data_IF_924179463778
#
_entry.id   IF_924179463778
#
_cell.length_a   1.000
_cell.length_b   1.000
_cell.length_c   1.000
_cell.angle_alpha   90.00
_cell.angle_beta   90.00
_cell.angle_gamma   90.00
#
_symmetry.space_group_name_H-M   'P 1'
#
loop_
_entity.id
_entity.type
_entity.pdbx_description
1 polymer ?
#
# COMPACT_ATOMS: atom_id res chain seq x y z
N UNK A 1 -32.19 11.25 -18.29
CA UNK A 1 -31.80 9.59 -18.31
C UNK A 1 -30.39 10.13 -17.94
N UNK A 2 -29.56 9.67 -17.01
CA UNK A 2 -28.11 9.84 -16.50
C UNK A 2 -27.84 8.62 -17.58
N UNK A 3 -26.60 9.20 -17.59
CA UNK A 3 -25.56 8.39 -19.23
C UNK A 3 -24.95 7.25 -17.88
N UNK A 4 -24.85 6.06 -18.15
CA UNK A 4 -24.32 5.08 -17.45
C UNK A 4 -22.89 5.20 -18.26
N UNK A 5 -22.02 6.12 -17.98
CA UNK A 5 -20.85 5.89 -18.15
C UNK A 5 -20.68 4.86 -17.93
N UNK A 6 -19.80 3.70 -18.72
CA UNK A 6 -18.72 2.51 -18.71
C UNK A 6 -18.23 2.64 -17.59
N UNK A 7 -17.43 2.07 -16.51
CA UNK A 7 -16.14 2.30 -15.52
C UNK A 7 -15.09 1.98 -16.59
N UNK A 8 -14.36 2.70 -16.92
CA UNK A 8 -12.84 2.23 -16.96
C UNK A 8 -11.80 0.81 -17.00
N UNK A 9 -11.29 -0.05 -18.26
CA UNK A 9 -10.89 -1.09 -17.93
C UNK A 9 -10.05 -1.10 -16.36
N UNK A 10 -9.52 -0.09 -16.11
CA UNK A 10 -9.06 0.17 -14.30
C UNK A 10 -9.98 -0.01 -13.58
N UNK A 11 -10.88 0.58 -13.76
CA UNK A 11 -11.87 0.52 -12.44
C UNK A 11 -12.80 -0.85 -12.35
N UNK A 12 -12.68 -1.37 -13.50
CA UNK A 12 -13.48 -2.79 -13.25
C UNK A 12 -12.22 -3.80 -12.94
N UNK A 13 -11.30 -3.71 -13.32
CA UNK A 13 -9.75 -4.39 -12.18
C UNK A 13 -9.28 -3.91 -10.54
N UNK A 14 -9.89 -2.63 -10.61
CA UNK A 14 -9.56 -1.93 -8.94
C UNK A 14 -10.96 -2.56 -8.19
N UNK A 15 -12.38 -2.84 -9.16
CA UNK A 15 -13.22 -3.77 -8.26
C UNK A 15 -13.81 -5.00 -8.55
N UNK A 16 -12.72 -5.33 -9.48
CA UNK A 16 -12.56 -7.22 -9.09
C UNK A 16 -11.35 -7.31 -7.97
N UNK A 17 -10.36 -6.90 -8.04
CA UNK A 17 -9.19 -6.51 -6.21
C UNK A 17 -9.89 -6.67 -4.89
N UNK A 18 -10.86 -5.51 -5.41
CA UNK A 18 -11.78 -5.04 -4.21
C UNK A 18 -12.48 -6.49 -3.74
N UNK A 19 -13.47 -7.06 -4.66
CA UNK A 19 -13.95 -8.31 -4.31
C UNK A 19 -13.21 -9.29 -4.13
N UNK A 20 -12.33 -9.59 -4.72
CA UNK A 20 -11.11 -10.67 -4.33
C UNK A 20 -10.79 -10.37 -2.57
N UNK A 21 -10.35 -9.55 -2.53
CA UNK A 21 -10.21 -8.95 -0.89
C UNK A 21 -11.21 -9.25 0.12
N UNK A 22 -12.18 -8.80 -0.32
CA UNK A 22 -12.85 -8.32 1.04
C UNK A 22 -14.09 -8.93 0.60
N UNK A 23 -14.77 -9.78 -0.94
CA UNK A 23 -16.07 -10.13 -1.20
C UNK A 23 -17.49 -9.22 -0.89
N UNK A 24 -18.29 -9.45 -1.25
CA UNK A 24 -19.75 -8.31 -1.31
C UNK A 24 -19.95 -7.53 -0.67
N UNK A 25 -19.13 -7.38 0.90
CA UNK A 25 -19.65 -6.71 2.07
C UNK A 25 -17.80 -6.50 2.71
N UNK A 26 -17.70 -5.37 3.56
CA UNK A 26 -16.20 -5.24 3.88
C UNK A 26 -16.60 -4.99 5.54
N UNK A 27 -16.60 -5.56 6.27
CA UNK A 27 -16.34 -5.54 7.62
C UNK A 27 -15.17 -4.49 8.09
N UNK A 28 -15.89 -3.31 8.44
CA UNK A 28 -15.35 -2.44 8.82
C UNK A 28 -14.41 -2.53 9.62
N UNK A 29 -14.06 -2.81 10.65
CA UNK A 29 -13.63 -3.50 11.79
C UNK A 29 -12.14 -4.13 11.19
N UNK A 30 -12.56 -4.93 10.21
CA UNK A 30 -11.52 -6.04 10.16
C UNK A 30 -10.47 -4.63 8.82
N UNK A 31 -11.55 -4.43 7.67
CA UNK A 31 -10.98 -3.31 6.95
C UNK A 31 -9.99 -2.46 7.81
N UNK A 32 -10.18 -1.47 9.06
CA UNK A 32 -9.30 -0.98 9.80
C UNK A 32 -8.01 -1.30 10.15
N UNK A 33 -8.02 -2.47 10.89
CA UNK A 33 -6.95 -3.34 10.99
C UNK A 33 -5.78 -3.50 9.70
N UNK A 34 -6.07 -3.60 8.73
CA UNK A 34 -5.55 -3.61 7.36
C UNK A 34 -4.82 -1.87 6.76
N UNK A 35 -5.55 -1.03 7.32
CA UNK A 35 -5.69 0.84 7.08
C UNK A 35 -4.02 0.85 7.39
N UNK A 36 -3.08 -0.08 8.21
CA UNK A 36 -1.93 0.70 8.76
C UNK A 36 -0.53 1.07 7.46
N UNK A 37 0.24 1.67 7.80
CA UNK A 37 1.21 2.05 6.61
C UNK A 37 2.64 1.02 7.26
N UNK A 38 3.35 1.33 6.32
CA UNK A 38 4.93 0.70 6.38
C UNK A 38 5.81 1.53 7.86
N UNK A 39 5.29 1.12 9.17
CA UNK A 39 6.42 2.17 9.89
C UNK A 39 7.12 1.08 10.67
N UNK A 40 8.55 1.39 11.02
CA UNK A 40 9.44 0.81 12.15
C UNK A 40 9.66 0.66 13.35
N UNK A 41 10.04 -0.15 13.88
CA UNK A 41 9.77 -0.33 15.11
C UNK A 41 11.15 1.04 16.27
N UNK A 42 10.60 1.64 17.09
CA UNK A 42 11.56 2.41 17.71
C UNK A 42 12.44 1.57 18.46
N UNK A 43 12.34 0.72 19.08
CA UNK A 43 12.92 -0.60 20.07
C UNK A 43 14.10 -0.93 18.58
N UNK A 44 13.29 -1.57 17.38
CA UNK A 44 14.32 -2.41 16.76
C UNK A 44 14.04 -1.50 15.48
N UNK A 45 14.97 -1.08 14.88
CA UNK A 45 14.85 -0.08 13.86
C UNK A 45 15.12 -0.63 12.16
N UNK A 46 14.95 -1.87 12.45
CA UNK A 46 15.24 -3.12 11.45
C UNK A 46 13.75 -3.90 11.29
N UNK A 47 13.24 -3.57 12.53
CA UNK A 47 11.48 -4.17 12.62
C UNK A 47 10.45 -3.63 11.98
N UNK A 48 9.59 -4.56 11.06
CA UNK A 48 8.10 -3.18 10.70
C UNK A 48 7.17 -3.70 12.16
N UNK A 49 6.62 -2.37 12.20
CA UNK A 49 5.55 -3.15 13.27
C UNK A 49 4.30 -2.69 13.19
N UNK A 50 4.13 -3.82 13.81
CA UNK A 50 1.97 -4.40 13.31
C UNK A 50 1.21 -3.51 14.20
N UNK A 51 0.50 -3.04 14.20
CA UNK A 51 -0.70 -2.45 15.03
C UNK A 51 -1.58 -3.24 15.48
N UNK A 52 -2.18 -3.84 14.70
CA UNK A 52 -3.58 -5.13 14.67
C UNK A 52 -3.37 -6.10 14.59
N UNK A 53 -4.03 -7.60 14.44
CA UNK A 53 -3.59 -8.74 13.70
C UNK A 53 -4.34 -8.46 11.88
N UNK A 54 -4.10 -8.87 11.23
CA UNK A 54 -4.24 -9.02 9.67
C UNK A 54 -3.39 -8.36 8.57
N UNK A 55 -2.84 -7.67 8.83
CA UNK A 55 -1.48 -6.92 7.71
C UNK A 55 -0.40 -7.67 8.04
N UNK A 56 -0.20 -8.50 8.71
CA UNK A 56 1.06 -9.74 9.15
C UNK A 56 1.49 -10.27 7.67
N UNK A 57 -0.02 -10.72 6.68
CA UNK A 57 0.11 -11.22 5.70
C UNK A 57 1.39 -10.74 4.63
N UNK A 58 1.10 -9.15 4.84
CA UNK A 58 2.12 -8.40 3.84
C UNK A 58 3.53 -7.80 4.63
N UNK A 59 3.07 -7.49 6.10
CA UNK A 59 4.63 -7.03 6.98
C UNK A 59 5.81 -8.19 6.91
N UNK A 60 5.20 -9.52 7.36
CA UNK A 60 6.11 -10.42 7.17
C UNK A 60 7.19 -10.88 6.17
N UNK A 61 6.53 -10.60 4.77
CA UNK A 61 7.82 -11.16 3.59
C UNK A 61 8.27 -9.99 2.85
N UNK A 62 7.33 -8.58 3.57
CA UNK A 62 7.97 -7.25 3.27
C UNK A 62 9.43 -7.21 4.53
N UNK A 63 9.10 -7.62 5.49
CA UNK A 63 10.52 -7.66 6.78
C UNK A 63 11.35 -8.37 5.64
N UNK A 64 11.20 -9.30 5.77
CA UNK A 64 12.05 -10.78 5.34
C UNK A 64 12.76 -10.09 4.41
N UNK A 65 12.20 -9.22 3.19
CA UNK A 65 13.51 -8.69 2.16
C UNK A 65 13.89 -7.82 2.81
N UNK A 66 13.18 -6.86 3.72
CA UNK A 66 14.10 -5.64 4.47
C UNK A 66 15.46 -6.42 4.85
N UNK A 67 15.14 -7.12 5.91
CA UNK A 67 16.35 -8.18 6.43
C UNK A 67 17.18 -8.70 5.81
N UNK A 68 16.88 -9.62 4.74
CA UNK A 68 17.41 -10.16 3.21
C UNK A 68 18.34 -9.11 2.90
N UNK A 69 17.87 -7.85 2.53
CA UNK A 69 18.83 -6.45 1.96
C UNK A 69 20.04 -6.30 3.08
N UNK A 70 19.17 -6.06 4.39
CA UNK A 70 20.56 -5.45 5.15
C UNK A 70 21.39 -6.57 5.33
N UNK A 71 21.36 -7.83 5.38
CA UNK A 71 22.08 -8.59 5.55
C UNK A 71 23.26 -8.61 4.41
N UNK A 72 22.99 -9.09 3.37
CA UNK A 72 23.43 -8.28 1.84
C UNK A 72 24.50 -7.34 2.25
N UNK A 73 24.12 -5.89 2.72
CA UNK A 73 25.01 -4.87 2.30
C UNK A 73 25.75 -4.79 3.28
N UNK A 74 26.02 -5.52 4.37
CA UNK A 74 26.06 -5.05 5.92
C UNK A 74 27.31 -6.81 6.20
N UNK A 75 26.94 -7.52 5.25
CA UNK A 75 27.23 -9.22 5.69
C UNK A 75 27.49 -9.67 7.11
N UNK A 76 26.79 -9.11 7.70
CA UNK A 76 26.86 -9.33 9.53
C UNK A 76 25.48 -8.78 10.12
N UNK A 77 25.56 -8.51 11.27
CA UNK A 77 24.37 -7.97 12.29
C UNK A 77 24.59 -6.23 12.46
N UNK A 78 25.57 -6.24 12.17
CA UNK A 78 26.30 -4.77 12.38
C UNK A 78 25.55 -4.02 11.97
N UNK A 79 24.54 -4.19 10.82
CA UNK A 79 23.54 -3.22 10.37
C UNK A 79 22.89 -2.96 11.37
N UNK A 80 22.04 -3.50 12.51
CA UNK A 80 21.20 -3.03 14.00
C UNK A 80 21.61 -1.71 14.37
N UNK A 81 22.79 -1.40 14.37
CA UNK A 81 23.68 -0.29 15.23
C UNK A 81 23.82 1.10 14.24
N UNK A 82 23.45 0.73 12.79
CA UNK A 82 23.54 1.55 11.76
C UNK A 82 22.91 2.15 10.99
N UNK A 83 21.16 1.11 11.18
CA UNK A 83 20.20 1.45 10.19
C UNK A 83 19.19 2.96 11.10
N UNK A 84 18.97 3.93 10.09
CA UNK A 84 18.79 4.99 10.19
C UNK A 84 17.57 5.32 9.71
N UNK A 85 16.69 6.54 9.76
CA UNK A 85 15.73 6.80 8.74
C UNK A 85 15.77 6.61 7.50
N UNK A 86 17.42 6.74 6.86
CA UNK A 86 17.63 7.02 5.45
C UNK A 86 17.56 5.38 4.65
N UNK A 87 18.23 4.71 5.49
CA UNK A 87 18.71 3.18 5.88
C UNK A 87 17.45 2.40 5.52
N UNK A 88 16.18 2.82 6.54
CA UNK A 88 15.21 1.89 6.47
C UNK A 88 14.12 2.86 5.57
N UNK A 89 13.94 3.54 4.68
CA UNK A 89 13.46 4.50 3.60
C UNK A 89 13.55 3.63 2.23
N UNK A 90 15.34 3.50 2.56
CA UNK A 90 15.71 2.80 1.31
C UNK A 90 15.29 1.46 1.21
N UNK A 91 15.72 0.52 1.92
CA UNK A 91 15.60 -0.90 2.47
C UNK A 91 14.06 -1.30 1.82
N UNK A 92 13.19 -0.48 2.56
CA UNK A 92 12.01 -0.93 2.39
C UNK A 92 11.40 -0.83 0.94
N UNK A 93 11.74 0.76 0.34
CA UNK A 93 11.29 0.48 -1.05
C UNK A 93 12.13 -0.55 -2.36
N UNK A 94 13.25 -1.15 -1.72
CA UNK A 94 13.81 -2.05 -2.40
C UNK A 94 13.14 -3.61 -1.98
N UNK A 95 12.94 -3.65 -0.87
CA UNK A 95 12.34 -5.03 -0.49
C UNK A 95 10.58 -4.65 -0.89
N UNK A 96 10.03 -3.59 -1.17
CA UNK A 96 8.63 -3.20 -1.88
C UNK A 96 8.99 -3.54 -4.12
N UNK A 97 9.77 -3.23 -4.05
CA UNK A 97 10.14 -3.17 -5.68
C UNK A 97 10.75 -4.74 -5.84
N UNK A 98 11.43 -5.42 -5.07
CA UNK A 98 11.09 -6.82 -5.15
C UNK A 98 10.18 -8.15 -5.50
N UNK A 99 9.43 -7.41 -4.30
CA UNK A 99 8.28 -8.33 -3.86
C UNK A 99 7.40 -7.95 -5.37
N UNK A 100 7.33 -6.60 -6.00
CA UNK A 100 6.52 -6.31 -7.33
C UNK A 100 7.30 -7.32 -8.15
N UNK A 101 8.69 -7.29 -8.45
CA UNK A 101 9.31 -7.94 -9.77
C UNK A 101 8.98 -9.60 -9.18
N UNK A 102 9.19 -10.17 -8.23
CA UNK A 102 8.36 -11.43 -8.44
C UNK A 102 6.53 -11.41 -9.12
N UNK A 103 6.23 -10.72 -9.38
CA UNK A 103 5.29 -10.62 -10.03
C UNK A 103 5.79 -11.07 -11.87
N UNK A 104 6.68 -10.97 -12.39
CA UNK A 104 7.03 -10.83 -13.41
C UNK A 104 6.52 -10.38 -14.67
N UNK A 105 5.88 -8.97 -13.91
CA UNK A 105 5.06 -8.47 -14.96
C UNK A 105 5.81 -7.60 -16.62
N UNK A 106 5.12 -7.39 -17.58
CA UNK A 106 5.61 -6.41 -18.36
C UNK A 106 5.44 -5.03 -17.94
N UNK A 107 4.59 -5.09 -17.11
CA UNK A 107 4.17 -3.55 -16.23
C UNK A 107 4.16 -3.56 -15.04
N UNK A 108 4.29 -2.43 -14.17
CA UNK A 108 4.24 -2.99 -12.90
C UNK A 108 2.71 -1.09 -12.74
N UNK A 109 1.34 -2.19 -11.70
CA UNK A 109 0.59 -0.86 -11.50
C UNK A 109 0.37 -0.84 -10.39
N UNK A 110 0.96 0.68 -9.59
CA UNK A 110 0.80 1.25 -8.32
C UNK A 110 -0.26 1.65 -8.06
N UNK A 111 -1.14 1.71 -7.20
CA UNK A 111 -2.47 1.95 -6.69
C UNK A 111 -1.64 2.80 -5.55
N UNK A 112 -2.44 4.13 -5.22
CA UNK A 112 -1.76 5.44 -4.77
C UNK A 112 -3.45 6.26 -4.56
N UNK A 113 -3.04 7.00 -3.57
CA UNK A 113 -3.95 8.14 -3.24
C UNK A 113 -3.30 9.28 -3.26
N UNK A 114 -4.26 10.71 -3.96
CA UNK A 114 -3.63 11.89 -4.29
C UNK A 114 -3.62 12.75 -3.12
N UNK A 115 -4.74 12.86 -1.97
CA UNK A 115 -5.20 13.28 -1.01
C UNK A 115 -4.95 12.31 -0.06
N UNK A 116 -3.84 13.23 1.19
CA UNK A 116 -4.05 12.12 2.37
C UNK A 116 -5.61 12.11 3.14
N UNK A 117 -6.09 10.69 2.86
CA UNK A 117 -7.16 10.28 3.85
C UNK A 117 -7.41 10.43 4.54
N UNK A 118 -6.10 11.40 6.02
CA UNK A 118 -6.23 11.62 6.95
C UNK A 118 -7.05 12.65 7.38
N UNK A 119 -7.57 13.46 6.35
CA UNK A 119 -8.25 14.48 6.84
C UNK A 119 -9.60 14.19 7.93
N UNK A 120 -10.16 14.50 8.78
CA UNK A 120 -11.27 14.06 9.24
C UNK A 120 -12.34 14.37 8.43
N UNK A 121 -13.18 13.54 8.06
CA UNK A 121 -14.60 14.15 7.40
C UNK A 121 -15.15 15.60 8.03
N UNK A 122 -15.53 16.60 7.31
CA UNK A 122 -15.65 17.98 7.38
C UNK A 122 -17.08 17.11 8.15
N UNK A 123 -17.84 17.40 9.68
CA UNK A 123 -18.89 17.00 10.07
C UNK A 123 -19.37 18.34 10.09
N UNK A 124 -20.77 18.41 8.70
CA UNK A 124 -21.58 19.37 8.18
C UNK A 124 -22.44 19.49 9.92
N UNK A 125 -22.26 20.49 10.32
CA UNK A 125 -23.57 21.32 10.81
C UNK A 125 -23.70 19.86 12.32
N UNK A 126 -22.42 20.46 13.52
CA UNK A 126 -23.30 20.39 14.97
C UNK A 126 -22.99 20.79 15.85
N UNK A 127 -23.07 22.02 17.00
CA UNK A 127 -22.58 22.95 17.75
C UNK A 127 -21.46 22.63 18.54
N UNK A 128 -20.41 23.32 18.24
CA UNK A 128 -19.80 24.01 19.66
C UNK A 128 -19.69 23.08 20.72
N UNK A 129 -18.19 22.41 20.46
CA UNK A 129 -17.59 22.97 22.10
C UNK A 129 -15.93 22.67 21.75
N UNK A 130 -14.97 23.32 22.45
CA UNK A 130 -13.64 23.32 22.29
C UNK A 130 -13.52 22.07 22.82
N UNK A 131 -13.07 21.43 22.68
CA UNK A 131 -11.91 20.48 23.32
C UNK A 131 -10.91 19.84 22.11
N UNK A 132 -9.45 20.42 21.97
CA UNK A 132 -8.69 19.96 20.68
C UNK A 132 -7.95 18.89 21.56
N UNK A 133 -9.08 17.43 21.35
CA UNK A 133 -8.62 16.06 21.36
C UNK A 133 -8.61 15.91 19.74
N UNK A 134 -7.71 15.43 19.38
CA UNK A 134 -7.17 15.40 17.76
C UNK A 134 -8.30 13.95 17.52
N UNK A 135 -9.06 14.17 17.00
CA UNK A 135 -10.14 13.48 15.96
C UNK A 135 -10.03 12.23 15.41
N UNK A 136 -10.46 11.22 16.22
CA UNK A 136 -9.60 9.61 15.43
C UNK A 136 -9.97 9.57 14.02
N UNK A 137 -9.03 9.54 13.28
CA UNK A 137 -8.97 8.85 11.95
C UNK A 137 -10.24 8.06 11.46
N UNK A 138 -11.28 8.82 10.76
CA UNK A 138 -12.61 8.05 10.26
C UNK A 138 -11.97 7.41 9.37
N UNK A 139 -11.52 5.96 9.57
CA UNK A 139 -11.36 4.50 8.28
C UNK A 139 -12.56 4.52 7.48
N UNK A 140 -12.88 4.84 6.27
CA UNK A 140 -13.93 4.22 5.50
C UNK A 140 -13.38 3.43 4.81
N UNK A 141 -13.91 2.47 4.43
CA UNK A 141 -14.03 1.35 3.64
C UNK A 141 -13.82 2.33 1.95
N UNK A 142 -15.58 2.41 1.96
CA UNK A 142 -15.87 3.41 0.98
C UNK A 142 -15.42 4.51 -0.09
N UNK A 143 -14.95 5.25 1.04
CA UNK A 143 -13.70 6.52 0.86
C UNK A 143 -12.91 6.07 -0.17
N UNK A 144 -12.11 4.63 0.84
CA UNK A 144 -10.91 4.39 0.18
C UNK A 144 -10.66 4.03 -0.95
N UNK A 145 -11.78 3.36 -1.21
CA UNK A 145 -11.69 2.88 -3.04
C UNK A 145 -12.16 3.35 -3.78
N UNK A 146 -13.24 4.43 -3.34
CA UNK A 146 -13.42 5.42 -4.34
C UNK A 146 -12.38 6.45 -4.53
N UNK A 147 -11.07 6.74 -3.92
CA UNK A 147 -10.07 7.64 -3.65
C UNK A 147 -8.65 6.86 -4.43
N UNK A 148 -8.72 6.00 -4.42
CA UNK A 148 -7.59 5.19 -4.98
C UNK A 148 -7.67 5.10 -6.58
N UNK A 149 -6.43 5.37 -6.84
CA UNK A 149 -6.12 5.69 -8.06
C UNK A 149 -4.62 4.35 -8.70
N UNK A 150 -4.60 4.46 -9.86
CA UNK A 150 -3.42 3.63 -10.27
C UNK A 150 -2.82 4.31 -11.42
N UNK A 151 -0.81 4.51 -11.35
CA UNK A 151 0.16 4.67 -12.13
C UNK A 151 0.39 3.53 -12.25
N UNK A 152 1.35 2.83 -13.66
CA UNK A 152 1.25 2.39 -14.05
C UNK A 152 2.84 2.87 -14.83
N UNK A 153 4.34 1.82 -14.76
CA UNK A 153 5.36 1.46 -14.66
C UNK A 153 5.87 0.68 -15.75
N UNK A 154 7.18 0.99 -16.96
CA UNK A 154 7.61 -0.50 -17.69
C UNK A 154 8.65 -0.65 -16.94
N UNK A 155 9.56 -0.74 -16.05
CA UNK A 155 10.29 -1.53 -15.49
C UNK A 155 10.31 -1.09 -13.61
N UNK A 156 10.93 -1.65 -12.85
CA UNK A 156 10.90 -1.46 -11.28
C UNK A 156 12.19 -0.25 -11.15
N UNK A 157 12.85 0.42 -12.16
CA UNK A 157 13.55 1.65 -11.92
C UNK A 157 12.68 3.10 -11.63
N UNK A 158 11.18 3.00 -12.41
CA UNK A 158 10.41 3.75 -11.98
C UNK A 158 9.65 3.59 -11.16
N UNK A 159 9.23 2.61 -10.48
CA UNK A 159 8.44 2.15 -9.57
C UNK A 159 9.33 2.32 -8.72
N UNK A 160 10.72 2.28 -8.39
CA UNK A 160 11.61 2.80 -7.20
C UNK A 160 11.86 4.40 -6.78
N UNK A 161 11.96 5.02 -8.09
CA UNK A 161 11.96 6.45 -8.10
C UNK A 161 10.34 6.99 -6.93
N UNK A 162 9.16 6.46 -7.76
CA UNK A 162 8.00 6.43 -7.16
C UNK A 162 8.16 6.52 -5.60
N UNK A 163 8.21 5.39 -5.50
CA UNK A 163 7.93 4.94 -3.88
C UNK A 163 9.25 6.02 -3.03
N UNK A 164 10.61 5.74 -3.77
CA UNK A 164 11.63 6.90 -2.85
C UNK A 164 10.68 8.66 -2.54
N UNK A 165 10.69 9.32 -3.80
CA UNK A 165 9.78 10.21 -4.03
C UNK A 165 8.31 10.51 -3.41
N UNK A 166 7.66 9.16 -2.76
CA UNK A 166 6.75 9.22 -2.01
C UNK A 166 6.30 8.31 -0.51
N UNK A 167 7.36 7.84 -0.22
CA UNK A 167 8.15 6.99 0.47
C UNK A 167 6.87 7.57 1.91
N UNK A 168 6.61 9.01 2.43
CA UNK A 168 5.82 9.21 3.32
C UNK A 168 4.21 8.67 2.89
N UNK A 169 3.89 8.33 2.11
CA UNK A 169 2.65 7.92 1.59
C UNK A 169 2.53 6.57 1.72
N UNK A 170 3.52 6.01 1.86
CA UNK A 170 3.47 4.43 2.05
C UNK A 170 3.72 4.08 3.73
N UNK A 171 4.40 5.16 4.32
CA UNK A 171 4.47 4.91 5.82
C UNK A 171 3.01 5.20 6.54
N UNK A 172 2.17 6.46 5.75
CA UNK A 172 1.19 6.69 6.07
C UNK A 172 -0.20 5.95 6.43
N UNK A 173 -1.25 6.14 6.66
CA UNK A 173 -2.16 5.03 6.36
C UNK A 173 -2.53 4.70 5.36
N UNK A 174 -3.28 3.55 5.24
CA UNK A 174 -3.23 2.39 4.18
C UNK A 174 -2.23 2.14 3.39
N UNK A 175 -1.10 2.41 3.61
CA UNK A 175 0.59 2.12 3.07
C UNK A 175 0.41 0.32 2.61
N UNK A 176 -0.10 -0.13 3.59
CA UNK A 176 -0.26 -2.01 3.61
C UNK A 176 -1.29 -2.25 2.30
N UNK A 177 -2.50 -1.67 2.36
CA UNK A 177 -3.72 -2.04 1.14
C UNK A 177 -3.17 -1.60 0.06
N UNK A 178 -2.60 -0.10 -0.17
CA UNK A 178 -2.10 0.58 -1.55
C UNK A 178 -0.82 -0.65 -2.08
N UNK A 179 -0.02 -1.07 -0.84
CA UNK A 179 1.26 -1.95 -1.87
C UNK A 179 0.26 -3.28 -2.04
N UNK A 180 -0.55 -4.18 -1.37
CA UNK A 180 -0.90 -4.97 -1.64
C UNK A 180 -2.10 -4.88 -2.32
N UNK A 181 -3.23 -3.98 -2.84
CA UNK A 181 -3.56 -3.78 -4.44
C UNK A 181 -2.98 -3.90 -5.52
N UNK A 182 -1.32 -3.56 -5.22
CA UNK A 182 -0.41 -3.17 -6.14
C UNK A 182 0.22 -3.91 -7.10
N UNK A 183 0.08 -5.26 -5.82
CA UNK A 183 1.14 -6.47 -6.35
C UNK A 183 0.46 -6.99 -6.86
N UNK A 184 -1.63 -7.46 -6.42
CA UNK A 184 -2.38 -7.89 -7.07
C UNK A 184 -2.38 -7.25 -8.66
N UNK A 185 -2.51 -5.66 -9.16
CA UNK A 185 -3.38 -5.43 -9.82
C UNK A 185 -1.73 -5.50 -11.15
N UNK A 186 -0.68 -5.84 -10.43
CA UNK A 186 0.66 -6.04 -11.07
C UNK A 186 0.82 -7.48 -11.83
N UNK A 187 0.21 -8.09 -10.70
CA UNK A 187 0.12 -9.85 -11.21
C UNK A 187 -1.17 -10.11 -12.30
N UNK A 188 -2.43 -9.31 -12.16
CA UNK A 188 -3.42 -9.62 -12.72
C UNK A 188 -3.74 -9.14 -13.91
N UNK A 189 -2.90 -7.92 -13.95
CA UNK A 189 -2.87 -7.71 -15.83
C UNK A 189 -2.04 -8.36 -16.67
N UNK A 190 -0.92 -8.99 -15.88
CA UNK A 190 -0.24 -9.55 -16.92
C UNK A 190 -0.83 -11.07 -17.40
N UNK A 191 -1.61 -11.47 -16.69
CA UNK A 191 -2.43 -12.58 -16.67
C UNK A 191 -3.09 -12.34 -18.39
N UNK A 192 -4.12 -11.39 -18.21
CA UNK A 192 -5.15 -10.96 -19.04
C UNK A 192 -4.36 -10.88 -20.28
N UNK A 193 -3.49 -9.83 -20.34
CA UNK A 193 -2.21 -9.90 -21.64
C UNK A 193 -2.07 -11.20 -22.52
N UNK A 194 -1.63 -12.42 -21.44
CA UNK A 194 -1.30 -13.61 -21.89
C UNK A 194 -1.95 -14.23 -22.29
N UNK A 195 -3.42 -14.03 -21.82
CA UNK A 195 -4.26 -15.13 -22.89
C UNK A 195 -4.99 -14.50 -23.85
N UNK A 196 -4.99 -13.03 -24.28
CA UNK A 196 -5.27 -12.53 -25.50
C UNK A 196 -4.33 -12.50 -26.82
N UNK A 197 -2.92 -13.06 -26.24
CA UNK A 197 -2.19 -13.47 -27.51
C UNK A 197 -2.17 -15.10 -27.97
N UNK A 198 -3.02 -15.84 -27.00
CA UNK A 198 -3.31 -17.01 -27.68
C UNK A 198 -4.65 -17.53 -28.18
N UNK A 199 -5.22 -16.36 -28.51
CA UNK A 199 -5.99 -17.15 -29.51
C UNK A 199 -6.40 -15.74 -30.51
#
# INVERSE_FOLDING_TARGET
>A
MMAETLPSAIEQELLGIKNLLWGNEIKPEIFKRWSQGFYFSSNEKSALEQAEGGPCAILAPVEAFIIKNLLLEFKDFSFRDKVNEDIQNRSLVNALCEILGQCNAKKYYIVYLDSDLSDPVSKTDLNGDNTSAATPLVIDPCRFHNEIKVHHFQCLDGVNKYYTENIAKIKAPYGVLLFLYSVIASKVSGIYYGKLKMN
#
